data_IF_051371425985
#
_entry.id   IF_051371425985
#
_cell.length_a   1.000
_cell.length_b   1.000
_cell.length_c   1.000
_cell.angle_alpha   90.00
_cell.angle_beta   90.00
_cell.angle_gamma   90.00
#
_symmetry.space_group_name_H-M   'P 1'
#
loop_
_entity.id
_entity.type
_entity.pdbx_description
1 polymer ?
#
# COMPACT_ATOMS: atom_id res chain seq x y z
N UNK A 1 13.71 -18.22 22.50
CA UNK A 1 13.10 -16.61 23.00
C UNK A 1 13.28 -15.85 21.47
N UNK A 2 12.65 -16.00 20.86
CA UNK A 2 12.45 -15.12 19.70
C UNK A 2 10.96 -14.68 19.54
N UNK A 3 11.36 -13.23 19.68
CA UNK A 3 10.27 -12.05 19.52
C UNK A 3 11.05 -11.08 18.50
N UNK A 4 11.15 -11.33 17.65
CA UNK A 4 11.29 -10.44 16.30
C UNK A 4 9.93 -10.01 15.55
N UNK A 5 9.10 -9.33 16.93
CA UNK A 5 8.05 -8.35 16.61
C UNK A 5 8.43 -6.96 15.82
N UNK A 6 9.88 -7.36 14.55
CA UNK A 6 10.01 -6.40 13.83
C UNK A 6 8.73 -5.61 13.34
N UNK A 7 8.65 -4.11 13.68
CA UNK A 7 7.90 -3.51 13.19
C UNK A 7 7.37 -3.08 11.75
N UNK A 8 7.23 -4.41 11.13
CA UNK A 8 7.41 -3.85 9.68
C UNK A 8 6.00 -3.37 8.74
N UNK A 9 5.38 -2.74 9.91
CA UNK A 9 4.01 -1.77 9.69
C UNK A 9 4.63 -0.32 9.10
N UNK A 10 5.67 -0.29 9.66
CA UNK A 10 6.85 1.03 9.43
C UNK A 10 7.34 0.91 8.35
N UNK A 11 8.11 -0.31 7.62
CA UNK A 11 8.79 -0.33 6.76
C UNK A 11 7.57 -0.27 5.64
N UNK A 12 6.62 -1.45 5.56
CA UNK A 12 5.40 -1.00 4.54
C UNK A 12 4.99 -0.13 4.65
N UNK A 13 4.67 1.09 5.12
CA UNK A 13 4.21 2.47 5.00
C UNK A 13 5.25 3.50 4.16
N UNK A 14 6.86 3.14 4.25
CA UNK A 14 7.60 3.74 3.69
C UNK A 14 7.57 3.57 1.99
N UNK A 15 7.39 2.38 2.54
CA UNK A 15 7.42 1.93 0.22
C UNK A 15 6.37 1.87 -0.34
N UNK A 16 4.79 1.88 0.84
CA UNK A 16 3.76 2.54 0.10
C UNK A 16 3.69 3.99 -0.03
N UNK A 17 3.89 4.62 0.46
CA UNK A 17 4.28 5.99 0.15
C UNK A 17 5.15 6.31 -1.36
N UNK A 18 6.14 5.62 -1.60
CA UNK A 18 7.44 5.69 -2.70
C UNK A 18 6.42 4.98 -3.99
N UNK A 19 5.59 3.50 -3.58
CA UNK A 19 5.28 3.13 -4.82
C UNK A 19 3.69 4.45 -4.91
N UNK A 20 3.14 5.06 -4.35
CA UNK A 20 1.75 6.03 -4.50
C UNK A 20 2.67 6.85 -5.36
N UNK A 21 3.87 7.51 -4.71
CA UNK A 21 4.09 8.88 -5.27
C UNK A 21 4.92 8.17 -7.25
N UNK A 22 5.30 7.38 -7.40
CA UNK A 22 5.83 6.41 -8.76
C UNK A 22 4.59 6.27 -9.26
N UNK A 23 2.76 6.23 -9.01
CA UNK A 23 1.90 5.71 -9.61
C UNK A 23 1.33 7.08 -9.58
N UNK A 24 1.83 8.36 -8.92
CA UNK A 24 1.44 9.63 -9.24
C UNK A 24 -0.27 9.97 -8.70
N UNK A 25 -0.50 8.98 -7.13
CA UNK A 25 -1.60 8.87 -6.75
C UNK A 25 -1.97 9.50 -5.34
N UNK A 26 -3.13 9.68 -5.07
CA UNK A 26 -3.51 10.29 -3.88
C UNK A 26 -3.95 9.39 -2.74
N UNK A 27 -3.35 9.89 -1.72
CA UNK A 27 -4.37 9.29 -0.62
C UNK A 27 -5.55 9.44 -0.60
N UNK A 28 -6.00 10.12 -0.76
CA UNK A 28 -7.48 10.65 0.00
C UNK A 28 -8.36 10.26 -1.40
N UNK A 29 -7.82 9.73 -2.20
CA UNK A 29 -8.75 9.30 -3.57
C UNK A 29 -7.77 7.92 -4.56
N UNK A 30 -7.60 7.19 -3.47
CA UNK A 30 -7.09 6.04 -3.85
C UNK A 30 -7.57 5.05 -5.34
N UNK A 31 -6.41 4.89 -6.11
CA UNK A 31 -6.78 4.60 -7.58
C UNK A 31 -6.53 2.90 -7.88
N UNK A 32 -5.21 2.86 -7.22
CA UNK A 32 -4.46 1.33 -7.30
C UNK A 32 -3.99 1.00 -6.03
N UNK A 33 -4.07 1.89 -4.96
CA UNK A 33 -4.18 1.17 -3.44
C UNK A 33 -5.05 1.89 -2.14
N UNK A 34 -6.05 1.32 -1.47
CA UNK A 34 -6.55 1.52 -0.45
C UNK A 34 -5.75 1.53 0.61
N UNK A 35 -6.06 2.08 1.74
CA UNK A 35 -5.74 1.85 3.09
C UNK A 35 -7.17 1.69 4.01
N UNK A 36 -6.88 -0.02 4.70
CA UNK A 36 -7.83 -0.61 5.51
C UNK A 36 -7.50 0.19 6.75
N UNK A 37 -7.96 1.00 7.52
CA UNK A 37 -7.67 1.38 8.63
C UNK A 37 -8.00 -0.42 9.92
N UNK A 38 -6.92 -0.85 10.47
CA UNK A 38 -6.74 -1.96 11.28
C UNK A 38 -6.88 -2.68 10.34
N UNK A 39 -6.29 -2.72 9.06
CA UNK A 39 -6.05 -4.31 8.45
C UNK A 39 -5.18 -4.26 7.45
N UNK A 40 -4.51 -2.88 7.10
CA UNK A 40 -3.39 -1.99 5.92
C UNK A 40 -3.68 -1.52 5.20
N UNK A 41 -3.50 -2.41 3.51
CA UNK A 41 -3.24 -1.87 2.52
C UNK A 41 -3.95 -2.89 1.45
N UNK A 42 -4.80 -2.05 0.72
CA UNK A 42 -5.88 -3.26 -0.74
C UNK A 42 -5.45 -2.28 -1.80
N UNK A 43 -4.71 -3.42 -2.74
CA UNK A 43 -5.16 -3.58 -4.02
C UNK A 43 -6.10 -3.08 -5.00
N UNK A 44 -6.54 -2.38 -5.25
CA UNK A 44 -7.52 -1.58 -6.15
C UNK A 44 -7.83 -1.26 -7.09
N UNK A 45 -6.76 -1.71 -8.17
CA UNK A 45 -6.28 -1.08 -9.28
C UNK A 45 -6.93 -1.61 -10.43
N UNK A 46 -7.78 -1.44 -11.41
CA UNK A 46 -8.50 -2.19 -12.44
C UNK A 46 -7.43 -2.53 -13.37
N UNK A 47 -7.47 -3.82 -13.50
CA UNK A 47 -6.29 -4.49 -14.60
C UNK A 47 -7.15 -4.32 -15.95
N UNK A 48 -6.51 -3.23 -16.94
CA UNK A 48 -7.05 -3.66 -17.95
C UNK A 48 -6.54 -4.60 -18.92
N UNK A 49 -7.18 -5.70 -19.45
CA UNK A 49 -6.51 -6.70 -20.28
C UNK A 49 -7.19 -6.14 -21.94
N UNK A 50 -5.61 -5.85 -22.20
CA UNK A 50 -5.35 -5.33 -23.47
C UNK A 50 -5.60 -6.33 -24.64
N UNK A 51 -6.55 -6.32 -25.54
CA UNK A 51 -7.00 -7.43 -26.28
C UNK A 51 -6.79 -7.11 -27.83
#
# INVERSE_FOLDING_TARGET
MWHEDCDDEQTVTVHMKGLRDKLNEDKKNPKYIETVWGSGYRFIGEVKYEN
#
